data_IF_707531716702
#
_entry.id   IF_707531716702
#
_cell.length_a   1.000
_cell.length_b   1.000
_cell.length_c   1.000
_cell.angle_alpha   90.00
_cell.angle_beta   90.00
_cell.angle_gamma   90.00
#
_symmetry.space_group_name_H-M   'P 1'
#
loop_
_entity.id
_entity.type
_entity.pdbx_description
1 polymer ?
#
# COMPACT_ATOMS: atom_id res chain seq x y z
N UNK A 1 -1.70 13.97 9.74
CA UNK A 1 -1.41 14.08 8.23
C UNK A 1 -2.08 12.92 7.27
N UNK A 2 -2.92 12.02 7.36
CA UNK A 2 -4.10 11.41 6.71
C UNK A 2 -5.35 11.29 7.48
N UNK A 3 -5.73 11.81 8.39
CA UNK A 3 -6.50 11.56 8.98
C UNK A 3 -7.89 11.67 8.26
N UNK A 4 -8.21 11.81 6.82
CA UNK A 4 -9.50 11.62 6.16
C UNK A 4 -9.58 10.23 5.36
N UNK A 5 -8.07 9.88 5.84
CA UNK A 5 -8.24 8.19 5.07
C UNK A 5 -8.89 7.57 6.21
N UNK A 6 -9.36 6.69 5.38
CA UNK A 6 -9.63 5.06 6.29
C UNK A 6 -8.80 4.77 6.86
N UNK A 7 -8.87 3.61 7.93
CA UNK A 7 -7.40 3.04 8.90
C UNK A 7 -7.28 2.15 8.01
N UNK A 8 -7.58 1.73 6.72
CA UNK A 8 -6.96 0.37 5.61
C UNK A 8 -6.10 1.39 4.77
N UNK A 9 -6.88 2.68 4.39
CA UNK A 9 -5.67 3.30 3.78
C UNK A 9 -4.19 3.98 3.87
N UNK A 10 -4.75 4.29 5.27
CA UNK A 10 -3.70 4.85 6.31
C UNK A 10 -2.74 3.97 6.63
N UNK A 11 -3.03 2.34 6.83
CA UNK A 11 -2.02 1.35 6.90
C UNK A 11 -1.32 0.95 5.62
N UNK A 12 -1.93 1.15 4.71
CA UNK A 12 -1.38 1.29 3.45
C UNK A 12 -0.05 1.87 3.09
N UNK A 13 -0.32 3.12 3.76
CA UNK A 13 0.76 4.14 3.36
C UNK A 13 2.21 4.18 4.49
N UNK A 14 1.81 3.26 5.32
CA UNK A 14 2.84 2.69 6.50
C UNK A 14 3.12 1.60 5.66
N UNK A 15 2.59 0.86 5.29
CA UNK A 15 3.60 -0.35 4.17
C UNK A 15 4.34 0.11 3.26
N UNK A 16 3.71 1.12 2.35
CA UNK A 16 4.37 1.70 1.17
C UNK A 16 6.12 2.17 1.83
N UNK A 17 5.62 2.86 2.87
CA UNK A 17 6.67 2.82 3.52
C UNK A 17 7.56 2.19 3.80
N UNK A 18 7.54 1.10 4.31
CA UNK A 18 8.25 -0.14 4.57
C UNK A 18 8.89 -0.46 3.45
N UNK A 19 8.07 -0.98 2.70
CA UNK A 19 8.62 -0.91 0.97
C UNK A 19 9.53 -0.59 0.23
N UNK A 20 9.27 0.82 0.56
CA UNK A 20 10.22 1.79 0.19
C UNK A 20 12.15 1.94 0.67
N UNK A 21 11.61 1.79 2.20
CA UNK A 21 13.05 0.90 3.00
C UNK A 21 13.34 -0.05 2.93
N UNK A 22 13.30 -0.98 2.50
CA UNK A 22 13.73 -2.48 2.36
C UNK A 22 13.87 -2.60 0.63
N UNK A 23 13.77 -1.59 -0.05
CA UNK A 23 13.99 -1.29 -1.12
C UNK A 23 15.13 -0.45 -1.90
N UNK A 24 15.89 0.23 -0.58
CA UNK A 24 16.76 1.09 0.02
C UNK A 24 16.58 2.35 -1.13
N UNK A 25 14.99 2.89 -1.13
CA UNK A 25 14.23 3.98 -2.06
C UNK A 25 14.00 5.06 -0.83
N UNK A 26 14.72 6.35 -1.43
CA UNK A 26 14.28 7.73 -0.56
C UNK A 26 13.16 8.38 -0.84
N UNK A 27 12.35 7.73 -1.11
CA UNK A 27 10.87 7.72 -1.50
C UNK A 27 9.99 6.81 -1.90
N UNK A 28 8.72 7.18 -1.13
CA UNK A 28 7.56 6.48 -2.04
C UNK A 28 7.16 7.04 -3.11
N UNK A 29 7.59 6.08 -4.04
CA UNK A 29 6.79 5.54 -5.76
C UNK A 29 5.93 4.68 -5.34
N UNK A 30 5.19 5.05 -6.66
CA UNK A 30 3.50 4.10 -6.97
C UNK A 30 3.91 2.73 -6.67
N UNK A 31 4.95 1.95 -6.79
CA UNK A 31 5.44 0.96 -6.66
C UNK A 31 5.00 0.65 -5.18
N UNK A 32 5.32 1.06 -4.10
CA UNK A 32 5.32 0.89 -2.70
C UNK A 32 4.08 1.14 -2.75
N UNK A 33 3.73 2.17 -3.02
CA UNK A 33 1.69 2.33 -2.77
C UNK A 33 1.12 0.92 -3.11
N UNK A 34 1.23 0.40 -4.93
CA UNK A 34 0.88 -1.09 -5.05
C UNK A 34 1.31 -2.05 -4.20
N UNK A 35 2.82 -2.04 -3.54
CA UNK A 35 2.86 -3.43 -3.02
C UNK A 35 2.37 -3.18 -1.17
N UNK A 36 2.64 -2.11 -0.78
CA UNK A 36 1.48 -1.57 0.10
C UNK A 36 0.02 -2.40 0.44
N UNK A 37 -0.62 -2.04 -0.94
CA UNK A 37 -1.96 -2.35 -1.03
C UNK A 37 -2.40 -4.20 -1.38
N UNK A 38 -1.29 -4.67 -1.93
CA UNK A 38 -1.17 -6.41 -1.79
C UNK A 38 -0.81 -6.37 -0.75
N UNK A 39 0.34 -6.01 0.31
CA UNK A 39 0.75 -6.62 1.18
C UNK A 39 -1.09 -6.37 2.67
N UNK A 40 -1.63 -5.23 2.39
CA UNK A 40 -2.96 -5.01 3.32
C UNK A 40 -3.82 -6.19 3.30
N UNK A 41 -3.96 -6.67 1.94
CA UNK A 41 -4.94 -8.14 1.88
C UNK A 41 -5.82 -7.63 2.50
N UNK A 42 -6.39 -6.40 2.01
CA UNK A 42 -7.96 -6.76 2.59
C UNK A 42 -8.86 -5.45 1.94
N UNK A 43 -10.15 -4.74 2.15
CA UNK A 43 -11.01 -4.04 1.73
C UNK A 43 -11.05 -4.57 0.06
N UNK A 44 -11.34 -3.23 -0.50
CA UNK A 44 -11.83 -3.00 -2.02
C UNK A 44 -10.33 -2.87 -2.91
N UNK A 45 -9.35 -2.82 -2.46
CA UNK A 45 -8.21 -2.42 -3.61
C UNK A 45 -7.80 -3.98 -3.61
N UNK A 46 -7.61 -4.87 -2.32
CA UNK A 46 -6.74 -5.53 -2.77
C UNK A 46 -8.00 -6.60 -3.27
N UNK A 47 -8.95 -6.85 -2.83
CA UNK A 47 -10.15 -7.78 -3.95
C UNK A 47 -9.95 -7.05 -5.19
N UNK A 48 -9.65 -6.12 -5.75
CA UNK A 48 -9.50 -5.27 -7.41
C UNK A 48 -8.23 -5.67 -7.72
N UNK A 49 -6.93 -6.38 -6.99
CA UNK A 49 -5.78 -6.68 -7.32
C UNK A 49 -6.15 -8.30 -7.54
N UNK A 50 -6.69 -9.47 -6.75
CA UNK A 50 -6.98 -10.30 -6.61
C UNK A 50 -7.78 -10.81 -8.18
N UNK A 51 -9.22 -9.79 -8.14
CA UNK A 51 -9.55 -9.83 -9.74
C UNK A 51 -9.03 -9.81 -10.61
N UNK A 52 -7.98 -9.54 -10.64
CA UNK A 52 -7.00 -9.55 -12.00
C UNK A 52 -5.61 -10.23 -11.90
N UNK A 53 -5.93 -11.39 -10.67
CA UNK A 53 -4.45 -12.05 -10.71
C UNK A 53 -3.26 -11.37 -10.28
N UNK A 54 -3.62 -10.73 -9.66
CA UNK A 54 -2.26 -9.99 -8.92
C UNK A 54 -2.14 -10.23 -7.20
#
# INVERSE_FOLDING_TARGET
VFERFTDRARRVVVLAQEEARLLNHNYIGTEHILLGLIHEGEGVAAKALESLGI
#
